data_IF_302000634430
#
_entry.id   IF_302000634430
#
_cell.length_a   1.000
_cell.length_b   1.000
_cell.length_c   1.000
_cell.angle_alpha   90.00
_cell.angle_beta   90.00
_cell.angle_gamma   90.00
#
_symmetry.space_group_name_H-M   'P 1'
#
loop_
_entity.id
_entity.type
_entity.pdbx_description
1 polymer ?
#
# COMPACT_ATOMS: atom_id res chain seq x y z
N UNK A 1 13.47 -20.60 2.32
CA UNK A 1 12.39 -20.32 2.91
C UNK A 1 11.75 -21.84 3.97
N UNK A 2 11.49 -21.34 5.54
CA UNK A 2 10.94 -22.61 6.17
C UNK A 2 9.40 -22.36 6.43
N UNK A 3 8.58 -22.74 6.62
CA UNK A 3 7.45 -22.82 7.51
C UNK A 3 7.94 -24.22 8.83
N UNK A 4 7.59 -23.64 9.80
CA UNK A 4 8.02 -24.30 11.12
C UNK A 4 6.91 -25.67 11.64
N UNK A 5 6.52 -26.11 12.18
CA UNK A 5 5.65 -27.34 12.77
C UNK A 5 4.57 -26.10 13.32
N UNK A 6 5.14 -25.43 14.10
CA UNK A 6 4.49 -24.17 15.00
C UNK A 6 4.07 -23.07 13.94
N UNK A 7 4.01 -22.93 12.50
CA UNK A 7 3.00 -22.07 12.28
C UNK A 7 3.79 -20.54 11.48
N UNK A 8 4.90 -20.53 11.76
CA UNK A 8 5.85 -19.67 11.74
C UNK A 8 6.84 -19.64 10.13
N UNK A 9 6.52 -18.16 9.51
CA UNK A 9 7.27 -18.53 7.88
C UNK A 9 8.77 -17.91 8.29
N UNK A 10 9.80 -18.91 7.79
CA UNK A 10 11.03 -17.94 7.84
C UNK A 10 11.55 -17.75 6.25
N UNK A 11 11.80 -16.38 5.44
CA UNK A 11 12.69 -16.72 4.43
C UNK A 11 13.99 -16.07 4.77
N UNK A 12 14.99 -17.10 4.27
CA UNK A 12 16.53 -16.94 4.89
C UNK A 12 17.14 -17.25 6.42
N UNK A 13 16.05 -18.04 7.22
CA UNK A 13 16.43 -18.72 8.33
C UNK A 13 15.45 -19.36 8.62
N UNK A 14 16.41 -20.77 9.59
CA UNK A 14 15.69 -21.54 10.00
C UNK A 14 15.15 -21.21 11.55
N UNK A 15 15.01 -20.65 12.07
CA UNK A 15 14.49 -20.40 13.30
C UNK A 15 14.03 -18.92 13.60
N UNK A 16 12.39 -18.73 12.39
CA UNK A 16 12.05 -17.78 13.02
C UNK A 16 11.69 -17.41 14.51
N UNK A 17 11.87 -16.29 14.85
CA UNK A 17 11.58 -15.72 16.11
C UNK A 17 10.39 -14.60 15.86
N UNK A 18 9.75 -14.57 14.97
CA UNK A 18 8.15 -14.07 14.53
C UNK A 18 7.33 -14.64 13.60
N UNK A 19 5.87 -14.72 13.52
CA UNK A 19 5.23 -15.43 13.08
C UNK A 19 5.52 -15.58 11.02
N UNK A 20 6.25 -14.15 10.57
CA UNK A 20 6.65 -14.12 9.70
C UNK A 20 8.26 -13.48 9.84
N UNK A 21 9.56 -14.39 9.25
CA UNK A 21 10.65 -13.70 9.46
C UNK A 21 11.48 -13.67 8.14
N UNK A 22 11.96 -12.42 8.01
CA UNK A 22 13.11 -12.34 7.23
C UNK A 22 14.22 -11.29 8.48
N UNK A 23 15.18 -11.91 7.61
CA UNK A 23 16.28 -11.79 8.66
C UNK A 23 17.07 -10.65 7.96
N UNK A 24 17.73 -10.11 8.15
CA UNK A 24 18.48 -8.51 8.08
C UNK A 24 17.99 -7.37 7.13
N UNK A 25 18.46 -6.72 6.93
CA UNK A 25 17.85 -5.51 6.31
C UNK A 25 17.93 -4.91 5.20
N UNK A 26 17.45 -3.97 4.34
CA UNK A 26 17.31 -3.42 2.69
C UNK A 26 17.27 -2.44 3.31
N UNK A 27 18.22 -1.63 2.51
CA UNK A 27 18.27 0.07 2.69
C UNK A 27 17.41 0.44 1.72
N UNK A 28 16.27 1.05 1.91
CA UNK A 28 15.29 1.84 0.99
C UNK A 28 15.63 3.86 0.81
N UNK A 29 15.75 4.14 -0.29
CA UNK A 29 15.79 6.04 0.24
C UNK A 29 14.49 6.30 -0.57
N UNK A 30 14.02 7.55 0.43
CA UNK A 30 13.07 7.81 -0.39
C UNK A 30 13.18 9.53 -0.87
N UNK A 31 13.22 10.26 -1.69
CA UNK A 31 13.29 11.55 -2.34
C UNK A 31 14.89 11.89 -2.39
N UNK A 32 15.68 11.09 -3.04
CA UNK A 32 16.72 11.71 -3.75
C UNK A 32 16.77 12.76 -4.35
N UNK A 33 17.15 13.70 -3.76
CA UNK A 33 17.33 14.63 -4.61
C UNK A 33 16.22 16.00 -4.64
N UNK A 34 14.89 15.30 -3.49
CA UNK A 34 13.92 16.28 -3.08
C UNK A 34 13.85 17.31 -2.35
N UNK A 35 13.03 18.37 -2.23
CA UNK A 35 12.66 19.60 -1.48
C UNK A 35 11.15 18.98 -0.17
N UNK A 36 10.87 17.89 -0.20
CA UNK A 36 10.20 17.15 0.05
C UNK A 36 10.19 17.09 2.04
N UNK A 37 9.46 17.12 2.45
CA UNK A 37 9.18 17.36 3.91
C UNK A 37 8.47 15.71 3.84
N UNK A 38 9.32 14.56 4.72
CA UNK A 38 8.88 13.58 4.84
C UNK A 38 8.58 13.54 6.73
N UNK A 39 7.26 12.53 6.97
CA UNK A 39 6.91 12.32 8.61
C UNK A 39 7.30 11.02 8.75
N UNK A 40 8.29 11.13 9.41
CA UNK A 40 8.59 9.71 10.40
C UNK A 40 7.86 9.15 11.35
N UNK A 41 7.26 8.13 11.65
CA UNK A 41 6.26 7.41 12.65
C UNK A 41 6.82 6.25 13.22
N UNK A 42 7.81 6.57 14.12
CA UNK A 42 8.16 6.01 15.06
C UNK A 42 7.13 5.06 15.81
N UNK A 43 7.33 3.86 16.32
CA UNK A 43 6.31 3.28 17.32
C UNK A 43 6.78 4.08 18.85
N UNK A 44 7.54 4.52 18.94
CA UNK A 44 7.49 5.86 19.66
C UNK A 44 6.48 6.84 19.88
N UNK A 45 5.98 6.90 18.75
CA UNK A 45 5.15 8.43 18.55
C UNK A 45 5.66 9.57 18.29
N UNK A 46 7.43 9.31 18.50
CA UNK A 46 7.96 10.91 17.63
C UNK A 46 7.72 10.85 16.42
N UNK A 47 7.75 12.07 15.64
CA UNK A 47 7.42 12.51 14.51
C UNK A 47 8.74 13.37 14.22
N UNK A 48 9.52 12.70 13.44
CA UNK A 48 10.74 13.81 12.85
C UNK A 48 10.68 14.42 11.56
N UNK A 49 10.32 15.46 11.33
CA UNK A 49 9.96 16.02 10.05
C UNK A 49 11.66 16.09 9.13
N UNK A 50 12.17 15.85 8.49
CA UNK A 50 13.55 15.84 8.01
C UNK A 50 13.27 15.77 6.61
N UNK A 51 14.53 17.32 5.92
CA UNK A 51 14.66 17.98 4.22
C UNK A 51 15.49 16.84 4.09
N UNK A 52 15.38 16.57 3.27
CA UNK A 52 16.32 15.54 2.45
C UNK A 52 15.77 14.30 2.51
N UNK A 53 17.11 13.33 1.50
CA UNK A 53 16.38 11.70 0.90
C UNK A 53 16.36 11.14 2.65
N UNK A 54 15.55 10.08 2.96
CA UNK A 54 14.98 9.78 4.03
C UNK A 54 15.45 8.05 4.04
N UNK A 55 16.32 7.78 4.40
CA UNK A 55 16.59 6.43 4.48
C UNK A 55 16.20 5.67 5.31
N UNK A 56 14.93 4.49 5.16
CA UNK A 56 14.41 2.94 5.91
C UNK A 56 15.23 2.25 5.59
N UNK A 57 15.36 1.13 6.23
CA UNK A 57 15.16 -0.38 6.41
C UNK A 57 13.99 -1.24 6.87
N UNK A 58 14.08 -2.33 6.02
CA UNK A 58 12.88 -2.70 5.64
C UNK A 58 13.82 -4.24 5.85
N UNK A 59 12.64 -5.49 6.37
CA UNK A 59 13.16 -6.62 6.01
C UNK A 59 12.49 -7.01 4.05
N UNK A 60 12.06 -6.11 3.68
CA UNK A 60 11.89 -6.41 2.40
C UNK A 60 11.30 -5.31 1.51
N UNK A 61 11.45 -5.37 -0.14
CA UNK A 61 11.06 -4.19 -0.91
C UNK A 61 10.15 -4.68 -1.81
N UNK A 62 9.18 -4.48 -2.60
CA UNK A 62 8.35 -4.88 -3.45
C UNK A 62 8.45 -3.37 -4.46
N UNK A 63 8.65 -3.97 -5.38
CA UNK A 63 8.79 -3.13 -6.74
C UNK A 63 7.88 -2.58 -7.58
N UNK A 64 6.77 -2.99 -7.51
CA UNK A 64 5.44 -3.18 -8.00
C UNK A 64 4.64 -2.98 -6.60
N UNK A 65 3.11 -3.08 -7.28
CA UNK A 65 2.17 -2.97 -6.84
C UNK A 65 1.59 -4.77 -5.62
N UNK A 66 1.10 -4.89 -4.61
CA UNK A 66 0.80 -6.01 -4.18
C UNK A 66 -0.43 -6.33 -4.66
N UNK A 67 -0.93 -6.91 -5.37
CA UNK A 67 -2.33 -7.45 -6.08
C UNK A 67 -3.12 -8.60 -5.20
N UNK A 68 -4.23 -8.53 -5.76
CA UNK A 68 -4.90 -9.55 -5.30
C UNK A 68 -6.03 -10.17 -6.44
N UNK A 69 -6.09 -11.14 -6.94
CA UNK A 69 -6.90 -11.76 -7.78
C UNK A 69 -8.65 -11.78 -7.57
N UNK A 70 -8.98 -11.24 -6.18
CA UNK A 70 -10.03 -10.76 -5.80
C UNK A 70 -10.22 -9.93 -4.97
N UNK A 71 -10.74 -9.15 -4.98
CA UNK A 71 -11.26 -7.87 -3.61
C UNK A 71 -12.77 -7.94 -3.28
N UNK A 72 -12.83 -8.62 -1.93
CA UNK A 72 -14.09 -8.32 -1.69
C UNK A 72 -14.16 -7.30 -0.98
N UNK A 73 -15.56 -6.23 -1.50
CA UNK A 73 -16.22 -4.91 -1.35
C UNK A 73 -17.23 -5.35 -0.78
N UNK A 74 -17.41 -4.83 0.73
CA UNK A 74 -18.50 -4.71 1.72
C UNK A 74 -19.50 -3.51 1.11
N UNK A 75 -20.47 -3.52 0.68
CA UNK A 75 -21.28 -2.43 0.64
C UNK A 75 -22.90 -2.62 1.71
N UNK A 76 -22.64 -2.60 2.87
CA UNK A 76 -23.65 -2.13 3.93
C UNK A 76 -24.34 -1.44 3.70
N UNK A 77 -25.43 -1.21 3.39
CA UNK A 77 -26.98 -0.27 3.66
C UNK A 77 -26.58 0.40 4.64
N UNK A 78 -26.57 -0.14 6.24
CA UNK A 78 -25.91 0.69 7.65
C UNK A 78 -24.97 1.94 7.67
N UNK A 79 -24.14 1.23 6.47
CA UNK A 79 -23.12 2.71 6.27
C UNK A 79 -23.25 3.43 4.94
N UNK A 80 -24.21 3.37 4.40
CA UNK A 80 -24.61 4.21 3.43
C UNK A 80 -25.24 5.37 3.40
N UNK A 81 -25.21 6.61 3.59
CA UNK A 81 -26.16 7.46 3.64
C UNK A 81 -27.46 7.92 2.39
N UNK A 82 -28.66 7.70 2.06
CA UNK A 82 -29.19 8.24 0.72
C UNK A 82 -28.55 8.07 -0.52
N UNK A 83 -28.74 6.60 -0.84
CA UNK A 83 -28.69 6.48 -2.76
C UNK A 83 -29.46 7.49 -3.51
N UNK A 84 -28.89 8.19 -4.08
CA UNK A 84 -29.86 9.41 -5.02
C UNK A 84 -30.02 9.09 -6.41
N UNK A 85 -30.57 9.11 -7.31
CA UNK A 85 -30.61 8.90 -8.77
C UNK A 85 -29.54 9.98 -9.21
N UNK A 86 -28.53 9.46 -10.11
CA UNK A 86 -27.61 10.50 -10.24
C UNK A 86 -28.52 10.74 -12.03
N UNK A 87 -28.56 12.05 -12.33
CA UNK A 87 -29.39 12.83 -13.39
C UNK A 87 -28.65 12.46 -14.71
N UNK A 88 -29.34 12.14 -16.16
CA UNK A 88 -28.60 11.46 -16.75
C UNK A 88 -27.77 12.67 -17.55
N UNK A 89 -28.08 14.12 -17.22
CA UNK A 89 -27.40 14.96 -17.92
C UNK A 89 -25.99 14.78 -17.62
N UNK A 90 -25.87 14.46 -16.32
CA UNK A 90 -24.65 14.75 -15.04
C UNK A 90 -23.06 13.58 -15.70
N UNK A 91 -24.26 12.36 -16.32
CA UNK A 91 -22.94 11.43 -17.01
C UNK A 91 -22.79 11.45 -18.26
N UNK A 92 -23.88 11.65 -18.97
CA UNK A 92 -23.67 11.74 -20.41
C UNK A 92 -22.23 12.93 -21.44
N UNK A 93 -22.06 13.83 -20.32
CA UNK A 93 -20.20 14.00 -20.91
C UNK A 93 -19.45 12.91 -20.65
N UNK A 94 -19.04 12.17 -19.61
CA UNK A 94 -18.66 11.21 -20.01
C UNK A 94 -18.33 10.65 -20.58
N UNK A 95 -19.65 9.76 -20.97
CA UNK A 95 -20.11 8.56 -21.99
C UNK A 95 -19.75 9.33 -23.48
N UNK A 96 -20.23 10.41 -24.00
CA UNK A 96 -19.78 10.89 -24.90
C UNK A 96 -18.56 11.39 -25.25
N UNK A 97 -17.58 11.09 -24.62
CA UNK A 97 -15.98 11.54 -24.75
C UNK A 97 -15.10 10.21 -25.07
N UNK A 98 -15.87 9.37 -24.37
CA UNK A 98 -15.53 7.31 -24.94
C UNK A 98 -15.11 7.50 -26.29
N UNK A 99 -16.54 7.58 -26.81
CA UNK A 99 -16.67 6.90 -28.48
C UNK A 99 -15.76 8.31 -29.46
N UNK A 100 -15.33 9.03 -29.19
CA UNK A 100 -14.01 9.69 -29.95
C UNK A 100 -13.06 9.20 -30.27
N UNK A 101 -12.19 8.11 -29.62
CA UNK A 101 -11.49 7.41 -29.59
C UNK A 101 -10.87 6.16 -29.77
N UNK A 102 -12.20 5.70 -30.56
CA UNK A 102 -12.58 4.85 -31.31
C UNK A 102 -12.46 4.41 -32.91
N UNK A 103 -11.35 5.92 -33.33
CA UNK A 103 -11.57 5.70 -34.54
C UNK A 103 -10.25 5.92 -34.78
#
# INVERSE_FOLDING_TARGET
MILTTTGRLGLGTASPSAPLHVPGSNRFVFGAGGTTVYRLRTDSGATESALGPITYSVAGIFGVYIACTAMTMTSDRRLKWKNQSCPLERIKRLYDNCDRWAS
#
